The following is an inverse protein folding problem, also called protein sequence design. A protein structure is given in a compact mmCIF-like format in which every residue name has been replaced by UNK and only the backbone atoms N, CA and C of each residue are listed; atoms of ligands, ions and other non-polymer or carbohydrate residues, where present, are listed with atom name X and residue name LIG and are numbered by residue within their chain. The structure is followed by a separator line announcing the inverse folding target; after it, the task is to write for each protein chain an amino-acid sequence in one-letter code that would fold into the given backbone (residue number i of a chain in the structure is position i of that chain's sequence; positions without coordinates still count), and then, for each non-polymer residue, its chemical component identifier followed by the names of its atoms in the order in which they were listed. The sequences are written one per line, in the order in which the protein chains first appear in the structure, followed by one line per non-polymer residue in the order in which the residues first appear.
data_IF_233668389900
#
_entry.id   IF_233668389900
#
_cell.length_a   1.000
_cell.length_b   1.000
_cell.length_c   1.000
_cell.angle_alpha   90.00
_cell.angle_beta   90.00
_cell.angle_gamma   90.00
#
_symmetry.space_group_name_H-M   'P 1'
#
loop_
_entity.id
_entity.type
_entity.pdbx_description
1 polymer ?
#
# COMPACT_ATOMS: atom_id res chain seq x y z
N UNK A 1 -19.69 -13.80 -31.35
CA UNK A 1 -18.86 -13.36 -31.61
C UNK A 1 -18.04 -12.12 -31.07
N UNK A 2 -19.21 -10.95 -30.33
CA UNK A 2 -19.15 -10.02 -29.63
C UNK A 2 -18.90 -10.51 -27.86
N UNK A 3 -19.81 -11.39 -27.65
CA UNK A 3 -19.80 -11.86 -26.18
C UNK A 3 -18.39 -12.42 -25.36
N UNK A 4 -17.38 -13.14 -26.28
CA UNK A 4 -16.26 -13.44 -26.58
C UNK A 4 -15.31 -12.76 -26.28
N UNK A 5 -15.03 -11.16 -26.74
CA UNK A 5 -14.55 -10.21 -26.55
C UNK A 5 -14.76 -9.58 -24.84
N UNK A 6 -16.35 -9.36 -24.52
CA UNK A 6 -16.51 -9.15 -23.16
C UNK A 6 -15.92 -10.46 -21.96
N UNK A 7 -16.43 -11.19 -22.48
CA UNK A 7 -15.68 -12.49 -21.30
C UNK A 7 -14.35 -12.86 -21.61
N UNK A 8 -13.24 -12.48 -22.48
CA UNK A 8 -12.24 -12.04 -22.27
C UNK A 8 -11.61 -11.15 -21.42
N UNK A 9 -12.06 -10.02 -21.71
CA UNK A 9 -11.54 -8.21 -20.87
C UNK A 9 -12.61 -8.51 -19.16
N UNK A 10 -13.53 -9.18 -19.11
CA UNK A 10 -13.80 -8.93 -17.89
C UNK A 10 -12.89 -10.18 -17.24
N UNK A 11 -12.37 -11.19 -17.86
CA UNK A 11 -11.73 -12.25 -17.11
C UNK A 11 -10.30 -11.89 -17.50
N UNK A 12 -9.79 -10.62 -18.06
CA UNK A 12 -8.72 -10.19 -17.74
C UNK A 12 -8.17 -9.40 -16.95
N UNK A 13 -9.59 -8.45 -16.58
CA UNK A 13 -9.56 -7.77 -15.35
C UNK A 13 -9.82 -8.49 -14.19
N UNK A 14 -10.74 -9.48 -13.84
CA UNK A 14 -10.28 -10.21 -12.86
C UNK A 14 -9.07 -11.08 -12.40
N UNK A 15 -8.45 -11.70 -13.44
CA UNK A 15 -7.55 -11.99 -13.52
C UNK A 15 -5.87 -10.69 -12.72
N UNK A 16 -6.33 -9.63 -13.35
CA UNK A 16 -5.89 -8.42 -12.75
C UNK A 16 -5.75 -8.09 -11.26
N UNK A 17 -7.37 -7.70 -11.31
CA UNK A 17 -7.77 -7.61 -9.62
C UNK A 17 -6.96 -8.77 -8.46
N UNK A 18 -7.20 -9.66 -9.12
CA UNK A 18 -6.68 -11.23 -8.47
C UNK A 18 -5.75 -11.00 -7.96
N UNK A 19 -4.56 -10.68 -8.67
CA UNK A 19 -2.98 -10.91 -8.45
C UNK A 19 -3.03 -9.12 -7.74
N UNK A 20 -3.49 -8.02 -8.04
CA UNK A 20 -2.93 -6.95 -7.08
C UNK A 20 -3.67 -7.36 -5.69
N UNK A 21 -4.54 -8.17 -5.26
CA UNK A 21 -4.84 -8.88 -3.80
C UNK A 21 -3.44 -9.60 -3.74
N UNK A 22 -2.68 -10.19 -4.26
CA UNK A 22 -1.77 -10.91 -4.00
C UNK A 22 -0.06 -9.83 -4.20
N UNK A 23 -0.26 -8.83 -4.60
CA UNK A 23 0.89 -7.83 -4.88
C UNK A 23 0.41 -6.65 -4.25
N UNK A 24 -0.87 -6.06 -3.45
CA UNK A 24 -0.69 -5.37 -2.72
C UNK A 24 -1.19 -5.67 -1.11
N UNK A 25 -0.34 -6.08 0.08
CA UNK A 25 0.04 -6.14 1.21
C UNK A 25 0.32 -6.77 1.61
N UNK A 26 1.57 -7.74 1.09
CA UNK A 26 2.27 -8.16 2.16
C UNK A 26 2.69 -7.05 3.06
N UNK A 27 1.84 -6.70 4.31
CA UNK A 27 2.36 -5.66 5.42
C UNK A 27 1.65 -6.43 6.43
N UNK A 28 2.35 -7.91 6.68
CA UNK A 28 2.09 -8.72 7.82
C UNK A 28 3.48 -9.31 8.21
N UNK A 29 3.95 -8.40 8.76
CA UNK A 29 4.71 -9.24 10.34
C UNK A 29 6.15 -7.88 10.33
N UNK A 30 5.15 -7.22 11.31
CA UNK A 30 6.36 -5.55 11.87
C UNK A 30 6.08 -4.56 11.36
N UNK A 31 5.08 -4.17 11.25
CA UNK A 31 4.97 -2.71 10.56
C UNK A 31 5.78 -1.81 11.63
N UNK A 32 7.28 -1.78 11.62
CA UNK A 32 8.01 -0.90 11.84
C UNK A 32 7.84 0.71 13.01
N UNK A 33 8.11 0.85 13.70
CA UNK A 33 7.83 2.09 14.38
C UNK A 33 8.35 3.41 12.81
N UNK A 34 9.22 3.40 12.42
CA UNK A 34 9.06 3.87 11.58
C UNK A 34 8.10 3.88 9.56
N UNK A 35 7.59 2.56 9.60
CA UNK A 35 6.35 2.73 8.72
C UNK A 35 5.28 3.55 9.41
N UNK A 36 4.97 3.32 10.22
CA UNK A 36 3.62 3.80 11.12
C UNK A 36 3.69 5.52 11.44
N UNK A 37 5.14 6.16 11.37
CA UNK A 37 5.56 7.43 11.55
C UNK A 37 5.25 7.85 10.23
N UNK A 38 5.49 7.16 8.99
CA UNK A 38 5.35 7.44 7.71
C UNK A 38 4.18 7.64 6.94
N UNK A 39 2.85 6.73 7.86
CA UNK A 39 1.63 6.75 7.32
C UNK A 39 0.67 7.78 8.53
N UNK A 40 1.59 8.25 9.41
CA UNK A 40 0.41 9.60 10.02
C UNK A 40 1.47 10.47 9.14
N UNK A 41 2.44 10.48 8.82
CA UNK A 41 3.06 11.98 7.96
C UNK A 41 2.52 12.01 6.57
N UNK A 42 2.09 10.99 5.93
CA UNK A 42 0.78 10.64 4.94
C UNK A 42 -0.13 11.09 5.03
N UNK A 43 -0.89 10.71 6.09
CA UNK A 43 -2.17 11.52 6.46
C UNK A 43 -2.12 12.63 7.32
N UNK A 44 -1.13 13.13 7.35
CA UNK A 44 -1.31 15.03 7.72
C UNK A 44 -1.65 14.90 9.20
N UNK A 45 -1.68 13.46 10.20
CA UNK A 45 -1.56 14.02 11.47
C UNK A 45 -0.47 14.35 12.47
N UNK A 46 0.72 14.17 11.54
CA UNK A 46 1.79 14.80 12.31
C UNK A 46 2.73 15.97 11.12
N UNK A 47 2.95 16.80 11.28
CA UNK A 47 3.91 17.62 10.77
C UNK A 47 5.49 16.56 10.14
N UNK A 48 6.12 17.79 9.21
CA UNK A 48 7.44 17.57 8.94
C UNK A 48 8.30 17.27 9.84
N UNK A 49 8.13 18.61 10.87
CA UNK A 49 9.27 18.57 12.26
C UNK A 49 9.15 17.25 13.09
N UNK A 50 8.10 16.82 13.12
CA UNK A 50 7.48 15.90 14.02
C UNK A 50 7.85 14.49 13.82
N UNK A 51 7.81 14.29 12.54
CA UNK A 51 8.35 13.21 11.41
C UNK A 51 9.70 13.22 11.64
N UNK A 52 10.74 14.29 11.02
CA UNK A 52 11.65 14.49 11.46
C UNK A 52 12.45 13.73 12.61
N UNK A 53 12.00 14.74 13.74
CA UNK A 53 12.40 14.42 15.18
C UNK A 53 12.49 12.95 15.45
N UNK A 54 11.04 12.41 15.18
CA UNK A 54 10.76 10.98 15.51
C UNK A 54 11.55 9.79 15.27
N UNK A 55 11.83 9.85 13.39
CA UNK A 55 12.68 9.29 12.54
C UNK A 55 14.22 9.42 12.99
N UNK A 56 14.33 10.54 13.36
CA UNK A 56 16.06 10.52 14.32
C UNK A 56 16.00 9.85 15.37
N UNK A 57 15.13 9.40 16.42
CA UNK A 57 14.87 8.95 17.64
C UNK A 57 14.87 6.98 17.36
N UNK A 58 14.10 6.79 16.11
CA UNK A 58 14.10 5.53 15.54
C UNK A 58 15.13 5.03 15.05
N UNK A 59 16.05 5.75 14.25
CA UNK A 59 17.45 5.68 13.66
C UNK A 59 18.48 5.30 14.72
N UNK A 60 18.46 6.34 15.78
CA UNK A 60 19.84 6.48 16.78
C UNK A 60 20.60 7.11 15.91
#
# INVERSE_FOLDING_TARGET
MMLLVFALIGFGIYYMVKEQKVTGFRSDAKTGPEETLKQRYATGEIDEETFTRMMKTIKG
#
